data_IF_762237959859
#
_entry.id   IF_762237959859
#
_cell.length_a   1.000
_cell.length_b   1.000
_cell.length_c   1.000
_cell.angle_alpha   90.00
_cell.angle_beta   90.00
_cell.angle_gamma   90.00
#
_symmetry.space_group_name_H-M   'P 1'
#
loop_
_entity.id
_entity.type
_entity.pdbx_description
1 polymer ?
#
# COMPACT_ATOMS: atom_id res chain seq x y z
N UNK A 1 14.67 -15.52 -8.62
CA UNK A 1 15.57 -13.86 -9.32
C UNK A 1 14.74 -13.27 -10.47
N UNK A 2 14.66 -11.70 -9.98
CA UNK A 2 12.73 -11.60 -10.23
C UNK A 2 13.24 -10.87 -11.79
N UNK A 3 12.22 -11.36 -12.50
CA UNK A 3 12.04 -10.61 -14.16
C UNK A 3 11.27 -9.70 -14.52
N UNK A 4 11.03 -8.99 -14.20
CA UNK A 4 10.21 -7.18 -14.56
C UNK A 4 10.58 -6.78 -15.82
N UNK A 5 11.57 -7.96 -17.18
CA UNK A 5 11.78 -6.66 -18.45
C UNK A 5 11.18 -7.17 -19.56
N UNK A 6 9.51 -7.49 -19.28
CA UNK A 6 8.83 -7.53 -20.90
C UNK A 6 8.03 -5.78 -20.72
N UNK A 7 7.64 -4.93 -20.36
CA UNK A 7 7.88 -3.95 -20.50
C UNK A 7 8.57 -3.06 -21.44
N UNK A 8 9.18 -3.57 -22.25
CA UNK A 8 10.45 -2.92 -22.81
C UNK A 8 10.44 -2.67 -24.38
N UNK A 9 9.71 -3.16 -25.15
CA UNK A 9 9.32 -3.15 -26.44
C UNK A 9 8.42 -2.72 -27.37
N UNK A 10 7.74 -0.96 -27.39
CA UNK A 10 7.12 -0.50 -28.02
C UNK A 10 8.03 -0.07 -29.25
N UNK A 11 7.82 -0.19 -30.74
CA UNK A 11 8.45 -0.02 -31.77
C UNK A 11 8.19 0.63 -32.44
N UNK A 12 8.51 2.36 -32.45
CA UNK A 12 8.09 3.40 -33.12
C UNK A 12 7.90 2.71 -34.54
N UNK A 13 6.24 3.85 -34.86
CA UNK A 13 6.09 3.55 -36.06
C UNK A 13 5.84 5.45 -36.36
N UNK A 14 6.71 5.70 -37.30
CA UNK A 14 6.85 7.04 -37.96
C UNK A 14 5.27 7.20 -38.80
N UNK A 15 4.62 8.43 -38.85
CA UNK A 15 3.66 8.88 -40.05
C UNK A 15 3.88 8.96 -41.27
N UNK A 16 2.36 8.65 -41.69
CA UNK A 16 1.51 9.66 -42.72
C UNK A 16 0.49 9.08 -43.60
N UNK A 17 -0.10 9.60 -44.62
CA UNK A 17 -0.03 11.32 -44.26
C UNK A 17 -2.05 11.01 -44.70
N UNK A 18 -2.21 12.16 -43.94
CA UNK A 18 -3.83 12.51 -44.50
C UNK A 18 -5.05 11.99 -45.16
N UNK A 19 -5.83 11.60 -45.22
CA UNK A 19 -7.07 12.11 -46.07
C UNK A 19 -8.10 13.04 -45.34
N UNK A 20 -8.81 14.09 -46.09
CA UNK A 20 -9.72 15.01 -45.28
C UNK A 20 -11.32 14.29 -45.47
N UNK A 21 -11.69 15.29 -44.38
CA UNK A 21 -13.61 15.68 -44.43
C UNK A 21 -14.56 14.55 -43.57
N UNK A 22 -15.04 14.81 -42.93
CA UNK A 22 -16.25 15.50 -42.84
C UNK A 22 -16.95 15.87 -41.38
N UNK A 23 -17.36 16.95 -41.34
CA UNK A 23 -17.97 17.17 -40.15
C UNK A 23 -19.38 17.09 -39.99
N UNK A 24 -20.10 16.24 -39.31
CA UNK A 24 -21.28 15.99 -38.69
C UNK A 24 -21.82 16.52 -37.58
N UNK A 25 -22.04 17.66 -37.23
CA UNK A 25 -22.60 17.92 -35.55
C UNK A 25 -23.89 16.80 -35.50
N UNK A 26 -24.18 16.30 -34.89
CA UNK A 26 -25.62 15.80 -34.13
C UNK A 26 -25.46 15.88 -33.00
N UNK A 27 -26.25 16.65 -32.40
CA UNK A 27 -26.61 17.18 -30.51
C UNK A 27 -27.48 15.48 -30.61
N UNK A 28 -27.53 14.99 -29.61
CA UNK A 28 -28.92 13.95 -29.15
C UNK A 28 -28.15 13.67 -27.51
N UNK A 29 -29.23 13.73 -26.94
CA UNK A 29 -29.66 13.70 -25.43
C UNK A 29 -28.96 12.66 -24.85
N UNK A 30 -28.52 13.24 -23.23
CA UNK A 30 -28.11 12.39 -22.33
C UNK A 30 -29.47 11.36 -22.18
N UNK A 31 -29.04 9.92 -21.55
CA UNK A 31 -29.80 9.09 -20.76
C UNK A 31 -28.89 8.11 -20.45
N UNK A 32 -28.68 8.19 -19.11
CA UNK A 32 -27.86 7.13 -17.97
C UNK A 32 -29.13 5.99 -17.47
N UNK A 33 -28.94 4.99 -17.78
CA UNK A 33 -29.40 3.66 -17.33
C UNK A 33 -28.91 3.62 -16.55
N UNK A 34 -29.10 4.31 -14.95
CA UNK A 34 -28.47 3.42 -13.80
C UNK A 34 -29.34 1.78 -13.39
N UNK A 35 -28.48 1.25 -13.37
CA UNK A 35 -28.77 -0.36 -12.72
C UNK A 35 -28.80 -0.16 -11.26
N UNK A 36 -29.76 0.36 -11.07
CA UNK A 36 -30.18 0.66 -9.17
C UNK A 36 -30.45 -1.12 -8.30
N UNK A 37 -29.67 -1.06 -8.06
CA UNK A 37 -29.85 -2.76 -7.40
C UNK A 37 -30.23 -2.34 -6.19
N UNK A 38 -31.97 -3.33 -5.40
CA UNK A 38 -32.53 -2.89 -4.61
C UNK A 38 -32.04 -3.72 -3.27
N UNK A 39 -31.60 -2.78 -2.13
CA UNK A 39 -30.85 -3.42 -0.91
C UNK A 39 -32.42 -4.01 0.27
N UNK A 40 -32.60 -4.81 0.44
CA UNK A 40 -33.49 -4.77 1.37
C UNK A 40 -33.12 -4.24 2.75
N UNK A 41 -33.94 -4.04 3.72
CA UNK A 41 -34.19 -3.60 5.18
C UNK A 41 -33.60 -4.41 5.86
N UNK A 42 -32.56 -4.24 6.78
CA UNK A 42 -31.86 -5.01 7.96
C UNK A 42 -33.16 -5.33 9.04
N UNK A 43 -34.15 -6.50 9.37
CA UNK A 43 -34.38 -6.84 10.73
C UNK A 43 -33.42 -6.77 11.91
N UNK A 44 -33.18 -6.42 12.53
CA UNK A 44 -32.50 -6.40 13.88
C UNK A 44 -32.45 -8.28 14.37
N UNK A 45 -31.48 -8.56 14.25
CA UNK A 45 -31.07 -9.87 15.41
C UNK A 45 -29.76 -9.94 16.31
N UNK A 46 -29.41 -10.10 17.10
CA UNK A 46 -28.42 -10.06 18.32
C UNK A 46 -26.58 -10.19 16.93
N UNK A 47 -26.21 -9.17 16.98
CA UNK A 47 -25.09 -8.97 16.13
C UNK A 47 -23.72 -9.79 16.64
N UNK A 48 -23.31 -11.00 16.26
CA UNK A 48 -22.17 -11.36 16.00
C UNK A 48 -21.52 -10.58 15.14
N UNK A 49 -20.32 -10.30 15.85
CA UNK A 49 -19.30 -9.21 15.63
C UNK A 49 -19.05 -9.47 13.79
N UNK A 50 -19.52 -9.02 12.73
CA UNK A 50 -18.90 -9.32 11.75
C UNK A 50 -17.63 -9.52 11.39
N UNK A 51 -16.99 -10.75 10.99
CA UNK A 51 -15.34 -10.78 10.83
C UNK A 51 -14.46 -10.11 9.58
N UNK A 52 -14.92 -8.94 9.05
CA UNK A 52 -14.58 -8.05 8.22
C UNK A 52 -14.18 -6.50 8.75
N UNK A 53 -12.75 -6.74 8.05
CA UNK A 53 -12.06 -5.40 8.71
C UNK A 53 -11.47 -4.26 7.45
N UNK A 54 -11.31 -2.89 7.28
CA UNK A 54 -10.96 -2.27 6.18
C UNK A 54 -10.30 -1.05 6.80
N UNK A 55 -9.09 -1.54 6.74
CA UNK A 55 -8.04 -0.47 7.47
C UNK A 55 -7.85 0.93 6.29
N UNK A 56 -8.52 2.10 6.78
CA UNK A 56 -8.36 3.42 6.72
C UNK A 56 -7.11 3.96 5.82
N UNK A 57 -6.54 3.25 4.97
CA UNK A 57 -5.08 3.08 3.98
C UNK A 57 -5.82 3.62 2.19
N UNK A 58 -5.35 4.95 2.16
CA UNK A 58 -5.71 5.96 0.89
C UNK A 58 -4.86 4.69 0.38
N UNK A 59 -5.80 4.83 -1.03
CA UNK A 59 -4.82 4.42 -2.27
C UNK A 59 -3.59 4.95 -3.21
N UNK A 60 -2.73 4.85 -3.10
CA UNK A 60 -1.43 5.82 -3.39
C UNK A 60 -1.37 5.24 -5.30
N UNK A 61 -0.80 6.33 -6.23
CA UNK A 61 0.09 5.90 -7.73
C UNK A 61 1.50 5.72 -7.73
N UNK A 62 1.64 4.43 -8.11
CA UNK A 62 3.08 4.20 -8.33
C UNK A 62 3.95 4.31 -9.19
N UNK A 63 5.15 4.75 -9.48
CA UNK A 63 5.89 5.14 -10.51
C UNK A 63 6.19 3.76 -11.58
N UNK A 64 6.11 4.19 -12.93
CA UNK A 64 6.58 3.21 -13.72
C UNK A 64 7.67 3.28 -14.39
N UNK A 65 8.42 3.92 -14.22
CA UNK A 65 9.66 3.86 -14.15
C UNK A 65 10.39 2.73 -13.39
N UNK A 66 11.84 2.76 -14.24
CA UNK A 66 12.81 1.75 -13.26
C UNK A 66 12.40 0.43 -12.61
N UNK A 67 11.92 -0.48 -13.16
CA UNK A 67 11.20 -2.18 -13.24
C UNK A 67 9.86 -1.55 -11.92
N UNK A 68 9.23 -0.52 -11.80
CA UNK A 68 8.03 -0.17 -11.10
C UNK A 68 8.23 0.21 -9.60
N UNK A 69 8.03 0.85 -8.62
CA UNK A 69 7.89 1.68 -7.61
C UNK A 69 6.98 0.84 -6.53
N UNK A 70 5.85 -0.66 -6.97
CA UNK A 70 5.01 -1.10 -6.34
C UNK A 70 5.57 -1.32 -5.28
N UNK A 71 6.51 -1.91 -4.26
CA UNK A 71 7.00 -2.34 -3.36
C UNK A 71 6.98 -1.17 -1.99
N UNK A 72 7.49 0.13 -3.25
CA UNK A 72 8.26 1.35 -2.23
C UNK A 72 7.05 1.85 -2.14
N UNK A 73 6.20 1.66 -3.01
CA UNK A 73 4.70 3.02 -2.86
C UNK A 73 3.77 1.76 -1.59
N UNK A 74 3.42 0.90 -1.71
CA UNK A 74 3.01 -0.05 -0.55
C UNK A 74 3.59 0.48 0.73
N UNK A 75 4.85 0.44 0.72
CA UNK A 75 5.70 1.10 2.49
C UNK A 75 5.26 2.08 2.47
N UNK A 76 4.95 3.00 1.29
CA UNK A 76 4.51 4.29 1.97
C UNK A 76 3.36 4.23 2.53
N UNK A 77 2.33 3.63 1.86
CA UNK A 77 0.95 3.12 1.97
C UNK A 77 0.49 2.56 3.60
N UNK A 78 1.60 1.97 3.96
CA UNK A 78 1.26 1.67 5.80
C UNK A 78 2.15 2.01 6.63
N UNK A 79 3.13 3.17 6.19
CA UNK A 79 3.97 4.54 6.70
C UNK A 79 2.57 5.19 7.12
N UNK A 80 2.26 5.83 6.13
CA UNK A 80 1.15 6.98 6.16
C UNK A 80 -0.14 6.50 7.22
N UNK A 81 -0.56 5.17 7.27
CA UNK A 81 -1.00 4.33 8.43
C UNK A 81 -0.51 4.97 9.61
N UNK A 82 0.64 4.53 9.83
CA UNK A 82 1.58 5.00 11.04
C UNK A 82 2.66 6.20 11.28
N UNK A 83 1.97 7.46 10.57
CA UNK A 83 2.44 8.21 11.34
C UNK A 83 3.71 8.81 10.55
N UNK A 84 3.90 8.04 8.91
CA UNK A 84 5.31 8.87 8.49
C UNK A 84 5.14 8.57 6.75
N UNK A 85 5.30 9.63 6.38
CA UNK A 85 5.66 10.04 4.82
C UNK A 85 7.07 10.15 4.42
N UNK A 86 7.27 9.57 3.04
CA UNK A 86 8.65 9.56 2.79
C UNK A 86 8.00 9.19 1.24
N UNK A 87 8.86 9.82 0.39
CA UNK A 87 9.11 9.60 -1.03
C UNK A 87 9.22 8.22 -1.99
N UNK A 88 8.39 7.97 -2.76
CA UNK A 88 9.29 6.82 -3.47
C UNK A 88 11.00 6.53 -4.11
N UNK A 89 10.98 7.94 -4.28
CA UNK A 89 12.33 7.84 -4.49
C UNK A 89 13.44 7.30 -2.94
N UNK A 90 12.72 8.15 -1.88
CA UNK A 90 13.84 7.36 -1.13
C UNK A 90 13.41 6.02 -0.15
N UNK A 91 12.66 5.60 -0.31
CA UNK A 91 11.73 4.72 -0.10
C UNK A 91 12.57 3.25 -0.93
N UNK A 92 12.87 3.54 -2.11
CA UNK A 92 13.57 2.53 -2.48
C UNK A 92 15.33 3.12 -2.08
N UNK A 93 16.10 4.16 -1.97
CA UNK A 93 17.39 4.25 -1.70
C UNK A 93 17.24 3.89 -0.19
N UNK A 94 16.38 3.90 0.89
CA UNK A 94 16.24 2.86 1.89
C UNK A 94 16.38 1.69 1.86
N UNK A 95 15.04 0.90 1.30
CA UNK A 95 15.54 -0.70 0.56
C UNK A 95 16.58 -0.96 -0.39
N UNK A 96 16.99 -0.46 -0.53
CA UNK A 96 18.58 -1.00 -1.40
C UNK A 96 19.85 0.37 -1.76
N UNK A 97 20.48 0.30 -0.28
CA UNK A 97 21.51 1.66 -0.06
C UNK A 97 23.08 1.52 -0.76
N UNK A 98 22.80 3.15 -1.57
CA UNK A 98 24.04 2.33 -2.72
C UNK A 98 23.74 1.89 -3.79
N UNK A 99 22.51 1.52 -4.17
CA UNK A 99 21.92 0.73 -5.69
C UNK A 99 21.33 2.28 -6.41
N UNK A 100 21.63 2.48 -7.63
CA UNK A 100 21.18 3.36 -8.73
C UNK A 100 19.46 2.61 -8.83
N UNK A 101 19.00 4.16 -8.67
CA UNK A 101 17.02 3.62 -8.88
C UNK A 101 16.77 3.16 -10.16
N UNK A 102 17.53 3.12 -11.08
CA UNK A 102 17.83 2.32 -12.54
C UNK A 102 18.36 1.38 -12.31
N UNK A 103 18.64 0.66 -11.41
CA UNK A 103 19.26 -0.88 -11.74
C UNK A 103 17.96 -1.83 -10.99
N UNK A 104 17.62 -2.93 -11.50
CA UNK A 104 17.09 -3.79 -10.86
C UNK A 104 17.26 -4.31 -10.01
N UNK A 105 18.30 -4.40 -8.93
CA UNK A 105 18.69 -4.48 -7.78
C UNK A 105 18.39 -3.49 -6.20
N UNK A 106 17.99 -2.12 -7.73
CA UNK A 106 17.48 -1.40 -6.66
C UNK A 106 15.86 -1.44 -5.36
N UNK A 107 15.20 -2.40 -6.51
CA UNK A 107 13.76 -2.62 -6.68
C UNK A 107 13.21 -2.97 -4.63
N UNK A 108 12.50 -2.05 -3.77
CA UNK A 108 11.87 -3.07 -2.54
C UNK A 108 11.39 -4.27 -2.86
N UNK A 109 11.69 -5.20 -2.45
CA UNK A 109 11.20 -7.06 -2.57
C UNK A 109 10.62 -7.45 -1.83
N UNK A 110 10.05 -8.93 -1.56
CA UNK A 110 9.34 -9.52 -0.53
C UNK A 110 9.94 -10.30 -0.34
N UNK A 111 10.37 -10.77 0.88
CA UNK A 111 11.26 -11.64 0.91
C UNK A 111 13.17 -11.50 0.64
N UNK A 112 13.01 -10.66 0.39
CA UNK A 112 14.19 -9.66 0.48
C UNK A 112 15.18 -8.90 1.03
N UNK A 113 14.35 -7.45 1.28
CA UNK A 113 14.61 -6.48 1.71
C UNK A 113 13.64 -6.03 2.45
N UNK A 114 12.50 -6.61 2.64
CA UNK A 114 11.23 -5.97 3.18
C UNK A 114 11.13 -5.51 4.85
N UNK A 115 11.99 -6.95 5.00
CA UNK A 115 11.74 -6.71 6.47
C UNK A 115 13.28 -5.39 7.23
N UNK A 116 13.96 -5.36 6.57
CA UNK A 116 15.04 -4.18 6.58
C UNK A 116 14.56 -3.15 6.54
N UNK A 117 14.10 -2.92 5.87
CA UNK A 117 12.95 -1.28 4.71
C UNK A 117 12.54 -1.18 6.45
N UNK A 118 11.48 -1.88 6.34
CA UNK A 118 10.64 -1.59 7.44
C UNK A 118 11.51 -1.39 8.88
N UNK A 119 12.40 -1.68 9.18
CA UNK A 119 13.23 -1.73 10.34
C UNK A 119 14.01 -0.01 10.37
N UNK A 120 14.18 0.13 8.94
CA UNK A 120 15.00 1.16 8.62
C UNK A 120 13.87 2.41 9.12
N UNK A 121 12.29 2.32 8.32
CA UNK A 121 11.57 2.90 8.36
C UNK A 121 11.25 3.04 10.28
N UNK A 122 11.63 2.33 10.64
CA UNK A 122 10.85 2.22 12.39
C UNK A 122 10.00 2.03 12.61
N UNK A 123 9.41 0.94 11.85
CA UNK A 123 8.24 -0.07 11.66
C UNK A 123 8.54 -1.31 12.34
N UNK A 124 7.49 -2.19 13.69
CA UNK A 124 7.71 -3.55 13.75
C UNK A 124 6.95 -4.27 12.01
N UNK A 125 7.31 -5.22 11.67
CA UNK A 125 6.85 -6.12 10.91
C UNK A 125 7.16 -7.88 11.39
N UNK A 126 6.23 -8.26 10.59
CA UNK A 126 6.29 -9.84 10.86
C UNK A 126 6.08 -10.53 9.57
N UNK A 127 7.05 -10.67 8.88
CA UNK A 127 6.91 -11.72 7.70
C UNK A 127 6.66 -13.23 7.74
N UNK A 128 5.32 -13.26 6.47
CA UNK A 128 5.44 -14.53 6.36
C UNK A 128 6.32 -15.48 5.93
N UNK A 129 6.85 -16.65 6.83
CA UNK A 129 7.25 -17.48 6.53
C UNK A 129 7.28 -18.51 5.21
N UNK A 130 7.55 -17.75 4.02
CA UNK A 130 7.51 -18.41 2.55
C UNK A 130 8.53 -19.62 2.63
N UNK A 131 9.46 -19.99 3.14
CA UNK A 131 10.65 -21.35 3.21
C UNK A 131 10.11 -22.11 3.84
N UNK A 132 9.12 -22.04 5.25
CA UNK A 132 8.75 -23.47 6.32
C UNK A 132 7.32 -23.72 5.68
N UNK A 133 6.76 -22.73 5.55
CA UNK A 133 5.02 -22.95 5.00
C UNK A 133 4.77 -22.79 3.47
N UNK A 134 4.79 -23.14 2.69
CA UNK A 134 4.60 -22.95 1.47
C UNK A 134 3.15 -23.01 1.32
N UNK A 135 1.97 -22.91 1.60
CA UNK A 135 0.80 -23.09 1.84
C UNK A 135 -0.25 -21.77 1.43
N UNK A 136 -0.47 -21.58 0.39
CA UNK A 136 -1.69 -20.65 -0.01
C UNK A 136 -2.55 -20.23 1.00
N UNK A 137 -3.41 -21.58 1.77
CA UNK A 137 -4.34 -21.42 2.24
C UNK A 137 -4.18 -20.91 3.84
N UNK A 138 -2.66 -21.34 4.41
CA UNK A 138 -2.25 -20.76 5.44
C UNK A 138 -1.98 -19.22 5.17
N UNK A 139 -1.32 -19.15 4.26
CA UNK A 139 -1.03 -17.63 3.82
C UNK A 139 -2.09 -16.59 4.09
N UNK A 140 -3.11 -17.02 3.58
CA UNK A 140 -4.43 -16.19 3.06
C UNK A 140 -5.02 -16.01 4.59
N UNK A 141 -5.37 -17.12 5.49
CA UNK A 141 -5.78 -17.30 6.82
C UNK A 141 -4.52 -16.31 7.90
N UNK A 142 -3.08 -16.66 7.78
CA UNK A 142 -2.43 -15.61 8.11
C UNK A 142 -2.51 -14.35 7.78
N UNK A 143 -2.73 -13.23 6.54
CA UNK A 143 -3.19 -12.31 6.10
C UNK A 143 -4.37 -12.29 6.76
N UNK A 144 -5.76 -12.52 6.95
CA UNK A 144 -6.88 -12.63 7.11
C UNK A 144 -6.57 -12.21 9.07
N UNK A 145 -5.50 -12.99 9.37
CA UNK A 145 -5.24 -12.73 11.09
C UNK A 145 -4.93 -11.83 11.19
N UNK A 146 -3.77 -11.05 10.71
CA UNK A 146 -3.05 -9.57 10.97
C UNK A 146 -4.09 -8.46 10.43
N UNK A 147 -4.66 -8.43 8.74
CA UNK A 147 -5.64 -7.15 8.78
C UNK A 147 -6.85 -7.22 9.69
N UNK A 148 -8.02 -8.68 10.43
CA UNK A 148 -8.47 -8.36 11.40
C UNK A 148 -7.86 -8.15 12.55
N UNK A 149 -6.79 -7.71 12.50
CA UNK A 149 -6.08 -6.70 13.72
C UNK A 149 -6.18 -5.97 13.69
N UNK A 150 -6.06 -5.51 12.58
CA UNK A 150 -5.69 -3.82 12.34
C UNK A 150 -4.70 -3.66 11.78
N UNK A 151 -3.72 -4.66 10.94
CA UNK A 151 -2.73 -4.29 10.64
C UNK A 151 -2.47 -3.98 9.17
N UNK A 152 -1.86 -3.34 8.13
CA UNK A 152 -1.75 -3.40 6.75
C UNK A 152 -0.48 -4.81 6.43
N UNK A 153 -1.12 -5.45 5.54
CA UNK A 153 -0.19 -6.09 5.04
C UNK A 153 0.52 -6.07 3.70
N UNK A 154 1.27 -6.34 3.35
CA UNK A 154 1.81 -5.91 1.73
C UNK A 154 1.97 -7.44 1.46
N UNK A 155 1.63 -7.98 0.19
CA UNK A 155 1.69 -9.07 -0.52
C UNK A 155 2.24 -9.26 -1.69
N UNK A 156 2.90 -10.24 -2.43
CA UNK A 156 2.93 -10.67 -3.79
C UNK A 156 2.06 -11.02 -4.30
N UNK A 157 1.74 -10.70 -5.42
CA UNK A 157 0.74 -11.50 -6.60
C UNK A 157 1.39 -11.55 -8.12
N UNK A 158 0.05 -12.61 -8.84
CA UNK A 158 0.43 -12.14 -10.16
C UNK A 158 -0.29 -11.41 -11.01
N UNK A 159 0.36 -10.45 -11.84
CA UNK A 159 -0.39 -9.67 -12.96
C UNK A 159 -1.13 -10.89 -14.06
N UNK A 160 -1.65 -10.48 -14.74
CA UNK A 160 -2.46 -11.66 -15.70
C UNK A 160 -1.94 -10.78 -17.06
N UNK A 161 -0.31 -11.47 -17.23
CA UNK A 161 0.15 -10.78 -18.51
C UNK A 161 -0.68 -11.01 -20.31
N UNK A 162 -1.17 -12.20 -20.04
CA UNK A 162 -2.05 -11.78 -21.22
C UNK A 162 -2.77 -10.63 -21.46
N UNK A 163 -3.07 -9.62 -20.14
CA UNK A 163 -3.89 -8.58 -19.92
C UNK A 163 -3.22 -7.35 -20.54
N UNK A 164 -1.78 -7.36 -19.21
CA UNK A 164 -0.88 -6.63 -19.86
C UNK A 164 -0.04 -5.77 -20.99
N UNK A 165 0.27 -6.80 -21.53
CA UNK A 165 1.70 -7.12 -22.48
C UNK A 165 1.41 -8.04 -23.93
N UNK A 166 -0.27 -8.40 -23.57
CA UNK A 166 -0.52 -8.60 -24.82
C UNK A 166 0.55 -9.96 -25.28
N UNK A 167 0.96 -11.11 -24.83
CA UNK A 167 1.72 -12.04 -24.52
C UNK A 167 0.47 -13.30 -24.49
N UNK A 168 0.99 -14.25 -26.09
CA UNK A 168 0.44 -15.20 -26.02
C UNK A 168 0.79 -16.83 -25.09
N UNK A 169 2.31 -16.22 -24.67
CA UNK A 169 2.69 -16.87 -23.80
C UNK A 169 2.15 -16.93 -22.24
N UNK A 170 1.23 -17.94 -21.94
CA UNK A 170 0.63 -18.71 -20.86
C UNK A 170 1.86 -18.39 -19.64
N UNK A 171 2.93 -18.91 -20.01
CA UNK A 171 3.90 -19.10 -18.16
C UNK A 171 4.52 -17.47 -18.50
N UNK A 172 4.19 -16.28 -18.85
CA UNK A 172 5.30 -15.35 -18.78
C UNK A 172 4.73 -14.70 -17.63
N UNK A 173 5.99 -14.06 -16.81
CA UNK A 173 6.34 -13.53 -15.77
C UNK A 173 6.84 -14.08 -14.93
N UNK A 174 6.85 -13.62 -13.15
CA UNK A 174 7.86 -14.29 -12.60
C UNK A 174 7.51 -15.94 -12.02
N UNK A 175 8.33 -16.63 -11.99
CA UNK A 175 7.60 -18.29 -11.11
C UNK A 175 6.77 -17.64 -9.61
N UNK A 176 7.53 -16.26 -8.76
CA UNK A 176 6.59 -16.42 -7.61
C UNK A 176 5.75 -14.84 -7.43
N UNK A 177 6.51 -13.82 -8.08
CA UNK A 177 5.18 -12.59 -8.09
C UNK A 177 5.59 -11.62 -9.02
N UNK A 178 4.72 -10.82 -9.81
CA UNK A 178 5.02 -9.91 -10.22
C UNK A 178 4.21 -8.58 -9.82
N UNK A 179 4.41 -8.35 -8.89
CA UNK A 179 3.06 -7.11 -8.24
C UNK A 179 2.77 -7.01 -6.83
N UNK A 180 3.40 -5.85 -6.23
CA UNK A 180 3.73 -5.72 -5.27
C UNK A 180 2.55 -4.82 -3.88
N UNK A 181 1.83 -5.27 -3.79
CA UNK A 181 0.08 -4.77 -3.39
C UNK A 181 0.05 -4.37 -2.02
N UNK A 182 -0.35 -3.57 -1.23
CA UNK A 182 -1.18 -3.44 0.52
C UNK A 182 -2.57 -3.90 0.26
N UNK A 183 -2.64 -4.58 0.82
CA UNK A 183 -3.73 -5.26 1.73
C UNK A 183 -4.00 -4.77 2.76
N UNK A 184 -5.74 -3.73 2.53
CA UNK A 184 -6.34 -2.60 3.14
C UNK A 184 -7.52 -3.47 3.59
N UNK A 185 -7.59 -4.46 3.36
CA UNK A 185 -9.07 -5.24 3.66
C UNK A 185 -9.37 -6.68 3.63
N UNK A 186 -10.34 -7.72 4.47
CA UNK A 186 -10.73 -8.67 4.79
C UNK A 186 -12.18 -8.66 4.95
N UNK A 187 -13.39 -9.45 4.11
CA UNK A 187 -14.22 -9.37 4.59
C UNK A 187 -14.08 -11.22 4.58
N UNK A 188 -15.11 -11.53 6.04
CA UNK A 188 -15.55 -12.46 6.47
C UNK A 188 -17.26 -12.95 7.07
N UNK A 189 -17.50 -13.70 6.23
CA UNK A 189 -18.75 -14.36 7.00
C UNK A 189 -18.53 -15.34 8.60
N UNK A 190 -17.42 -15.77 8.79
CA UNK A 190 -16.90 -16.09 10.33
C UNK A 190 -16.53 -15.91 10.79
N UNK A 191 -16.86 -16.14 12.27
CA UNK A 191 -16.44 -15.37 13.56
C UNK A 191 -15.26 -14.54 13.41
N UNK A 192 -15.11 -13.57 14.23
CA UNK A 192 -13.96 -13.02 14.34
C UNK A 192 -12.83 -13.07 15.30
N UNK A 193 -13.08 -14.66 15.87
CA UNK A 193 -12.16 -14.88 16.60
C UNK A 193 -10.50 -15.36 16.79
N UNK A 194 -9.33 -14.85 16.58
CA UNK A 194 -8.39 -15.25 17.11
C UNK A 194 -7.49 -16.49 16.66
N UNK A 195 -8.25 -17.37 16.17
CA UNK A 195 -7.01 -18.06 15.01
C UNK A 195 -8.11 -18.18 13.32
N UNK A 196 -7.45 -16.86 12.71
CA UNK A 196 -8.10 -16.53 11.12
C UNK A 196 -7.77 -18.08 10.27
N UNK A 197 -9.17 -18.61 10.40
CA UNK A 197 -9.21 -20.28 9.52
C UNK A 197 -9.37 -19.61 7.90
N UNK A 198 -8.35 -20.33 6.85
CA UNK A 198 -8.77 -20.05 5.82
C UNK A 198 -10.93 -20.79 5.29
N UNK A 199 -10.81 -19.29 4.79
CA UNK A 199 -12.13 -19.74 3.98
C UNK A 199 -12.32 -19.46 3.15
N UNK A 200 -13.16 -20.56 1.60
CA UNK A 200 -12.64 -19.88 0.42
C UNK A 200 -13.29 -18.41 -0.13
N UNK A 201 -14.62 -18.53 0.83
CA UNK A 201 -15.45 -17.03 0.16
C UNK A 201 -15.39 -15.98 0.98
N UNK A 202 -14.08 -15.98 1.93
CA UNK A 202 -13.38 -14.54 2.17
C UNK A 202 -13.58 -13.86 1.06
N UNK A 203 -13.20 -12.40 0.95
CA UNK A 203 -13.00 -11.44 0.17
C UNK A 203 -11.40 -10.74 0.51
N UNK A 204 -10.56 -10.92 0.17
CA UNK A 204 -9.31 -9.76 0.16
C UNK A 204 -9.78 -8.63 -0.60
N UNK A 205 -9.03 -7.57 -0.19
CA UNK A 205 -9.52 -6.40 -0.88
C UNK A 205 -7.52 -5.72 -0.16
N UNK A 206 -7.34 -5.24 -1.63
CA UNK A 206 -6.08 -4.68 -1.85
C UNK A 206 -6.07 -3.28 -2.88
N UNK A 207 -4.80 -2.91 -2.87
CA UNK A 207 -4.58 -1.53 -3.71
C UNK A 207 -3.48 -1.91 -4.57
N UNK A 208 -3.74 -2.17 -6.00
CA UNK A 208 -2.95 -2.14 -7.09
C UNK A 208 -1.71 -1.14 -7.01
N UNK A 209 -1.59 -0.14 -6.19
CA UNK A 209 -0.67 1.22 -6.68
C UNK A 209 -1.06 1.45 -7.97
N UNK A 210 -2.39 1.46 -8.69
CA UNK A 210 -2.64 2.50 -9.63
C UNK A 210 -2.03 1.69 -11.08
N UNK A 211 -1.37 0.90 -10.81
CA UNK A 211 -0.99 -0.06 -12.00
C UNK A 211 -1.61 -0.66 -12.99
N UNK A 212 -2.75 -1.09 -12.97
CA UNK A 212 -3.81 -1.29 -13.87
C UNK A 212 -4.79 -0.71 -14.65
N UNK A 213 -4.95 0.17 -15.62
CA UNK A 213 -5.47 1.24 -16.14
C UNK A 213 -5.72 1.48 -17.34
N UNK A 214 -6.44 0.27 -18.36
CA UNK A 214 -6.55 0.05 -19.69
C UNK A 214 -7.28 1.18 -20.42
N UNK A 215 -8.18 1.52 -19.50
CA UNK A 215 -9.32 2.30 -20.17
C UNK A 215 -9.50 3.58 -19.60
N UNK A 216 -8.00 4.07 -18.89
CA UNK A 216 -8.69 5.62 -18.20
C UNK A 216 -8.09 5.19 -16.93
N UNK A 217 -8.55 6.44 -16.06
CA UNK A 217 -7.97 6.46 -14.78
C UNK A 217 -7.61 5.17 -13.91
N UNK A 218 -6.82 4.75 -12.87
CA UNK A 218 -7.26 3.44 -12.35
C UNK A 218 -8.14 3.33 -11.46
N UNK A 219 -8.76 1.74 -11.33
CA UNK A 219 -9.42 1.52 -10.49
C UNK A 219 -9.06 2.08 -9.02
N UNK A 220 -7.75 1.42 -8.42
CA UNK A 220 -7.04 1.42 -7.66
C UNK A 220 -7.26 -0.17 -6.80
N UNK A 221 -8.50 -0.63 -6.59
CA UNK A 221 -8.77 -0.92 -5.57
C UNK A 221 -9.81 -2.60 -6.14
N UNK A 222 -9.17 -3.70 -5.80
CA UNK A 222 -9.60 -4.78 -6.75
C UNK A 222 -9.90 -6.03 -5.41
N UNK A 223 -10.78 -6.66 -5.42
CA UNK A 223 -11.34 -7.69 -4.63
C UNK A 223 -11.43 -9.13 -5.13
N UNK A 224 -11.30 -10.10 -4.42
CA UNK A 224 -11.24 -11.60 -4.63
C UNK A 224 -11.57 -12.57 -3.89
N UNK A 225 -12.30 -13.30 -3.67
CA UNK A 225 -12.69 -14.42 -3.36
C UNK A 225 -11.57 -15.10 -2.75
N UNK A 226 -11.17 -16.08 -1.72
CA UNK A 226 -9.62 -16.63 -1.38
C UNK A 226 -9.72 -17.66 -2.34
N UNK A 227 -10.67 -18.26 -2.60
CA UNK A 227 -10.72 -19.89 -3.47
C UNK A 227 -10.63 -18.95 -5.09
N UNK A 228 -11.12 -18.01 -5.07
CA UNK A 228 -11.13 -18.11 -6.67
C UNK A 228 -9.55 -17.28 -6.83
N UNK A 229 -9.17 -16.45 -5.87
CA UNK A 229 -8.06 -15.80 -6.18
C UNK A 229 -6.97 -16.54 -6.49
N UNK A 230 -6.85 -17.68 -5.76
CA UNK A 230 -5.56 -18.50 -6.20
C UNK A 230 -5.49 -19.36 -7.16
N UNK A 231 -4.06 -18.93 -8.37
CA UNK A 231 -3.79 -19.38 -9.62
C UNK A 231 -2.38 -20.28 -9.48
N UNK A 232 -2.46 -21.21 -10.95
CA UNK A 232 -1.16 -21.52 -11.18
C UNK A 232 -0.70 -20.33 -11.89
N UNK A 233 0.72 -20.21 -12.67
CA UNK A 233 1.64 -19.46 -12.88
C UNK A 233 0.26 -19.21 -14.85
N UNK A 234 0.02 -20.23 -15.27
CA UNK A 234 -0.45 -20.81 -16.16
C UNK A 234 -1.87 -20.17 -16.44
N UNK A 235 -2.71 -20.18 -15.31
CA UNK A 235 -4.36 -20.41 -15.03
C UNK A 235 -4.33 -18.42 -14.94
N UNK A 236 -3.07 -17.68 -14.42
CA UNK A 236 -3.01 -16.91 -13.87
C UNK A 236 -3.17 -15.79 -14.95
N UNK A 237 -2.57 -15.89 -16.29
CA UNK A 237 -2.14 -16.02 -17.79
C UNK A 237 -3.89 -15.90 -18.58
N UNK A 238 -4.44 -16.57 -18.03
CA UNK A 238 -5.33 -16.98 -18.78
C UNK A 238 -6.51 -15.77 -19.30
N UNK A 239 -6.86 -15.37 -20.42
CA UNK A 239 -7.68 -13.74 -21.09
C UNK A 239 -8.73 -14.29 -20.15
N UNK A 240 -9.57 -15.09 -19.99
CA UNK A 240 -11.05 -14.74 -19.15
C UNK A 240 -10.79 -15.14 -17.65
N UNK A 241 -9.57 -14.60 -16.82
CA UNK A 241 -9.31 -14.74 -15.42
C UNK A 241 -9.27 -13.23 -15.30
N UNK A 242 -9.26 -12.93 -13.98
CA UNK A 242 -8.80 -11.66 -13.60
C UNK A 242 -7.89 -11.04 -13.87
N UNK A 243 -7.59 -9.99 -13.56
CA UNK A 243 -6.08 -8.77 -13.62
C UNK A 243 -5.12 -9.30 -12.55
N UNK A 244 -5.25 -10.09 -11.79
CA UNK A 244 -4.66 -10.53 -10.70
C UNK A 244 -4.87 -11.91 -9.95
N UNK A 245 -4.00 -12.27 -9.65
CA UNK A 245 -3.95 -13.97 -8.68
C UNK A 245 -3.25 -14.08 -7.54
N UNK A 246 -3.17 -14.60 -6.88
CA UNK A 246 -2.25 -15.54 -5.65
C UNK A 246 -1.37 -16.92 -6.29
N UNK A 247 -0.39 -16.75 -6.57
CA UNK A 247 0.03 -17.67 -6.40
C UNK A 247 -0.56 -19.48 -5.78
N UNK A 248 -1.26 -20.46 -6.15
CA UNK A 248 -1.67 -21.06 -5.48
C UNK A 248 -0.52 -22.32 -4.71
N UNK A 249 0.26 -22.29 -5.70
CA UNK A 249 1.67 -23.32 -4.99
C UNK A 249 3.15 -22.78 -5.40
N UNK A 250 3.71 -23.08 -4.57
CA UNK A 250 5.41 -21.93 -4.59
C UNK A 250 5.60 -21.39 -3.02
N UNK A 251 6.07 -20.55 -3.06
CA UNK A 251 5.87 -19.40 -2.26
C UNK A 251 5.41 -18.52 -2.45
N UNK A 252 4.54 -17.93 -1.56
CA UNK A 252 3.66 -16.78 -1.24
C UNK A 252 4.83 -15.84 -0.58
N UNK A 253 4.89 -14.65 -0.82
CA UNK A 253 5.60 -13.45 -0.22
C UNK A 253 4.40 -12.24 0.53
N UNK A 254 4.82 -12.17 2.08
CA UNK A 254 4.29 -10.96 2.20
C UNK A 254 4.76 -10.74 3.75
N UNK A 255 4.88 -8.93 4.23
CA UNK A 255 5.22 -8.85 5.27
C UNK A 255 3.84 -8.23 5.72
N UNK A 256 3.63 -7.87 7.51
CA UNK A 256 2.21 -7.36 8.04
C UNK A 256 3.71 -6.16 8.89
N UNK A 257 3.10 -5.19 8.24
CA UNK A 257 3.14 -3.87 9.34
C UNK A 257 2.81 -3.76 10.58
N UNK A 258 2.97 -4.11 11.37
CA UNK A 258 2.26 -4.05 12.94
C UNK A 258 2.26 -3.17 13.75
N UNK A 259 2.80 -2.04 13.64
CA UNK A 259 3.08 -1.06 14.46
C UNK A 259 4.19 -0.40 14.04
N UNK A 260 4.48 1.05 14.93
CA UNK A 260 6.00 1.26 14.92
C UNK A 260 6.79 0.62 16.23
N UNK A 261 7.85 0.81 16.42
CA UNK A 261 8.98 0.87 17.07
C UNK A 261 9.42 1.55 18.05
N UNK A 262 8.19 1.03 19.21
CA UNK A 262 8.48 1.60 20.28
C UNK A 262 8.50 0.75 21.82
N UNK A 263 9.65 0.76 22.27
CA UNK A 263 9.98 -0.21 23.48
C UNK A 263 9.20 0.40 24.49
N UNK A 264 9.18 1.38 24.70
CA UNK A 264 8.72 1.81 26.14
C UNK A 264 6.58 1.65 26.24
N UNK A 265 6.31 1.94 24.78
CA UNK A 265 4.88 1.43 24.63
C UNK A 265 4.06 2.76 25.16
N UNK A 266 4.39 3.51 24.71
CA UNK A 266 3.79 4.95 25.26
C UNK A 266 3.14 5.97 24.21
N UNK A 267 3.93 5.49 22.78
CA UNK A 267 3.17 5.80 21.71
C UNK A 267 1.46 6.06 21.65
N UNK A 268 0.79 6.87 21.32
CA UNK A 268 -0.28 6.92 20.41
C UNK A 268 -0.42 6.89 19.07
N UNK A 269 -1.54 6.56 18.43
CA UNK A 269 -1.34 6.52 17.35
C UNK A 269 -1.51 7.50 16.60
N UNK A 270 -0.78 7.79 15.56
CA UNK A 270 -0.64 9.08 14.38
C UNK A 270 -1.15 8.63 12.98
N UNK A 271 -2.21 9.26 12.35
CA UNK A 271 -2.18 8.48 10.88
C UNK A 271 -2.12 9.95 10.24
N UNK A 272 -1.49 9.88 9.13
CA UNK A 272 -1.19 10.52 7.60
C UNK A 272 -2.49 10.30 6.93
N UNK A 273 -2.53 11.60 6.03
CA UNK A 273 -3.33 11.30 4.94
C UNK A 273 -2.61 12.51 4.15
N UNK A 274 -2.30 12.59 2.99
CA UNK A 274 -2.06 13.15 1.68
C UNK A 274 -2.76 13.91 0.84
N UNK A 275 -2.40 14.78 0.77
CA UNK A 275 -4.08 15.95 -0.27
C UNK A 275 -3.87 15.29 -1.70
N UNK A 276 -2.46 14.85 -2.16
CA UNK A 276 -2.49 13.84 -3.58
C UNK A 276 -1.86 12.72 -3.35
N UNK A 277 -2.65 11.20 -4.12
CA UNK A 277 -2.48 10.01 -4.08
C UNK A 277 -0.93 10.08 -5.20
N UNK A 278 -0.51 11.19 -5.62
CA UNK A 278 0.79 10.69 -6.77
C UNK A 278 1.79 11.20 -6.05
N UNK A 279 2.93 11.29 -6.64
CA UNK A 279 4.24 12.22 -6.23
C UNK A 279 4.05 12.56 -8.01
N UNK A 280 4.55 14.01 -8.20
CA UNK A 280 4.92 14.38 -9.26
C UNK A 280 5.90 16.11 -9.05
N UNK A 281 6.66 15.67 -9.81
CA UNK A 281 6.50 15.23 -11.25
C UNK A 281 7.53 13.60 -11.27
N UNK A 282 7.23 12.52 -11.58
CA UNK A 282 6.95 11.30 -12.03
C UNK A 282 8.35 11.64 -12.00
N UNK A 283 9.09 9.72 -11.35
CA UNK A 283 10.84 9.33 -11.80
C UNK A 283 10.80 9.17 -13.70
N UNK A 284 11.67 9.69 -13.86
CA UNK A 284 12.13 9.49 -15.21
C UNK A 284 12.26 7.84 -15.73
N UNK A 285 12.18 7.47 -16.81
CA UNK A 285 12.79 5.98 -17.22
C UNK A 285 14.16 6.03 -17.37
N UNK A 286 14.98 5.36 -17.03
CA UNK A 286 16.68 4.86 -16.63
C UNK A 286 17.10 6.10 -15.92
N UNK A 287 16.39 7.02 -15.09
CA UNK A 287 16.71 8.00 -14.17
C UNK A 287 17.60 7.61 -13.00
N UNK A 288 18.91 7.83 -12.53
CA UNK A 288 19.08 8.05 -11.16
C UNK A 288 18.97 9.21 -10.57
N UNK A 289 18.04 10.13 -11.10
CA UNK A 289 18.42 11.58 -10.72
C UNK A 289 17.01 12.01 -10.05
N UNK A 290 16.58 12.07 -8.68
CA UNK A 290 15.62 12.43 -8.14
C UNK A 290 14.61 13.43 -8.77
N UNK A 291 13.16 13.38 -8.64
CA UNK A 291 12.28 13.94 -9.44
C UNK A 291 12.32 15.06 -8.47
N UNK A 292 12.24 16.12 -9.24
CA UNK A 292 11.83 18.18 -8.64
C UNK A 292 11.27 17.56 -7.72
N UNK A 293 11.13 18.32 -6.20
CA UNK A 293 10.37 18.41 -5.44
C UNK A 293 9.22 19.11 -5.98
N UNK A 294 7.80 18.95 -5.11
CA UNK A 294 6.67 19.36 -4.98
C UNK A 294 5.88 19.71 -3.70
N UNK A 295 4.82 20.27 -3.46
CA UNK A 295 4.20 20.57 -2.23
C UNK A 295 3.50 19.65 -2.04
N UNK A 296 3.24 18.87 -0.98
CA UNK A 296 2.24 17.87 -0.53
C UNK A 296 1.58 18.39 0.96
N UNK A 297 0.45 18.50 0.94
CA UNK A 297 -0.20 18.83 2.17
C UNK A 297 -0.78 17.51 3.15
N UNK A 298 -0.34 17.56 4.02
CA UNK A 298 -0.34 15.90 5.33
C UNK A 298 -0.98 16.82 6.02
N UNK A 299 -2.40 15.91 6.78
CA UNK A 299 -3.39 15.39 7.80
C UNK A 299 -2.79 14.83 8.56
N UNK A 300 -2.08 15.09 9.82
CA UNK A 300 -1.78 14.06 11.15
C UNK A 300 -2.96 14.02 12.12
N UNK A 301 -3.41 12.60 11.81
CA UNK A 301 -4.30 12.39 12.86
C UNK A 301 -3.56 11.78 14.14
N UNK A 302 -3.80 12.51 15.53
CA UNK A 302 -3.52 11.52 16.52
C UNK A 302 -4.82 11.25 17.14
N UNK A 303 -5.07 10.31 17.78
CA UNK A 303 -6.57 9.26 17.97
C UNK A 303 -5.83 8.59 19.61
N UNK A 304 -6.74 7.95 20.39
CA UNK A 304 -6.52 7.80 21.64
C UNK A 304 -6.45 8.75 22.75
N UNK A 305 -5.94 9.99 22.80
CA UNK A 305 -6.09 10.58 23.67
C UNK A 305 -7.21 11.19 24.45
N UNK A 306 -6.59 11.22 26.16
CA UNK A 306 -7.64 11.61 27.18
C UNK A 306 -7.42 12.93 27.68
N UNK A 307 -8.73 13.14 27.57
CA UNK A 307 -9.03 14.40 28.71
C UNK A 307 -8.34 14.61 29.44
N UNK A 308 -7.93 16.30 29.81
CA UNK A 308 -6.98 16.43 30.69
C UNK A 308 -5.39 16.17 30.77
N UNK A 309 -5.28 14.94 29.78
CA UNK A 309 -3.70 14.64 29.90
C UNK A 309 -3.14 15.50 28.65
N UNK A 310 -1.74 15.74 29.20
CA UNK A 310 -1.33 16.60 28.04
C UNK A 310 -0.27 15.91 27.65
N UNK A 311 -0.11 15.89 26.16
CA UNK A 311 0.79 15.06 24.90
C UNK A 311 1.81 15.87 24.33
N UNK A 312 2.83 15.40 24.31
CA UNK A 312 3.76 16.09 22.93
C UNK A 312 3.42 15.26 21.82
N UNK A 313 3.52 15.83 20.44
CA UNK A 313 3.66 15.75 19.41
C UNK A 313 4.62 15.75 18.71
N UNK A 314 5.87 14.92 18.60
CA UNK A 314 7.11 15.47 17.97
C UNK A 314 6.96 15.21 16.58
N UNK A 315 7.59 15.82 15.36
CA UNK A 315 7.97 15.76 14.32
C UNK A 315 9.73 15.84 13.49
N UNK A 316 9.74 14.50 13.23
CA UNK A 316 11.40 13.82 12.63
C UNK A 316 11.44 14.30 11.04
N UNK A 317 12.04 14.95 10.81
CA UNK A 317 12.73 15.10 9.32
C UNK A 317 13.57 13.85 9.05
N UNK A 318 13.73 12.50 9.62
CA UNK A 318 14.71 11.74 9.00
C UNK A 318 14.46 10.60 10.38
N UNK A 319 14.44 8.70 9.36
CA UNK A 319 14.18 7.52 9.81
C UNK A 319 15.32 7.75 11.37
N UNK A 320 16.46 8.23 10.94
CA UNK A 320 17.61 7.75 11.92
C UNK A 320 17.58 9.03 13.11
N UNK A 321 16.73 10.11 12.86
CA UNK A 321 16.71 10.33 14.59
C UNK A 321 15.09 10.10 15.06
N UNK A 322 14.65 9.54 14.65
CA UNK A 322 13.43 8.87 15.33
C UNK A 322 13.72 7.72 16.42
N UNK A 323 13.86 8.34 17.80
CA UNK A 323 14.10 7.30 18.93
C UNK A 323 13.07 6.27 18.67
N UNK A 324 13.29 5.30 19.43
CA UNK A 324 12.74 3.75 19.81
C UNK A 324 12.25 3.55 21.47
N UNK A 325 12.67 4.60 22.02
CA UNK A 325 11.90 4.57 23.66
C UNK A 325 12.75 6.15 23.74
N UNK A 326 12.00 6.55 24.74
CA UNK A 326 12.70 8.03 25.77
C UNK A 326 12.11 9.04 24.76
N UNK A 327 11.11 9.61 23.92
CA UNK A 327 10.66 10.17 23.12
C UNK A 327 11.30 11.55 24.03
N UNK A 328 10.25 11.78 25.19
CA UNK A 328 10.34 12.95 25.99
C UNK A 328 11.62 13.35 26.45
N UNK A 329 12.54 12.60 26.58
CA UNK A 329 13.96 12.51 26.64
C UNK A 329 15.24 12.94 25.84
N UNK A 330 14.56 12.43 24.38
CA UNK A 330 15.54 12.39 23.29
C UNK A 330 14.56 13.89 22.60
N UNK A 331 13.44 14.93 22.97
CA UNK A 331 12.81 15.92 22.86
C UNK A 331 13.41 16.98 21.56
N UNK A 332 14.88 16.66 21.71
CA UNK A 332 16.04 17.53 20.78
C UNK A 332 16.44 16.96 19.38
N UNK A 333 16.20 15.56 19.02
CA UNK A 333 15.94 15.02 18.40
C UNK A 333 14.89 15.37 17.13
N UNK A 334 13.96 15.58 17.45
CA UNK A 334 12.43 16.07 16.67
C UNK A 334 13.11 17.63 15.94
N UNK A 335 13.05 17.70 14.61
CA UNK A 335 12.59 18.90 14.26
C UNK A 335 11.55 20.00 14.65
N UNK A 336 10.52 19.58 15.14
CA UNK A 336 9.40 20.07 15.15
C UNK A 336 8.24 19.67 16.89
N UNK A 337 8.08 20.48 17.33
CA UNK A 337 7.16 19.62 18.65
C UNK A 337 5.88 20.35 19.21
N UNK A 338 4.49 19.99 19.03
CA UNK A 338 3.49 20.41 19.20
C UNK A 338 2.91 20.23 21.25
N UNK A 339 2.69 20.76 21.57
CA UNK A 339 1.94 20.45 23.12
C UNK A 339 -0.18 20.04 22.60
N UNK A 340 -0.31 18.89 22.91
CA UNK A 340 -1.70 18.72 22.93
C UNK A 340 -2.55 18.59 24.49
N UNK A 341 -3.47 19.23 24.25
CA UNK A 341 -4.34 19.36 25.35
C UNK A 341 -5.69 19.12 25.27
N UNK A 342 -6.06 18.87 25.28
CA UNK A 342 -7.30 18.37 24.86
C UNK A 342 -8.65 18.29 25.89
N UNK A 343 -10.11 19.15 26.44
CA UNK A 343 -10.64 19.55 27.12
C UNK A 343 -11.68 18.28 27.03
N UNK A 344 -12.03 17.81 25.65
CA UNK A 344 -12.97 16.70 25.27
C UNK A 344 -12.63 15.92 24.02
N UNK A 345 -13.30 14.88 23.89
CA UNK A 345 -12.84 14.09 22.73
C UNK A 345 -11.41 12.99 23.21
N UNK A 346 -11.52 12.48 21.76
CA UNK A 346 -10.13 12.04 21.71
C UNK A 346 -9.22 11.78 20.69
N UNK A 347 -9.22 12.76 19.49
CA UNK A 347 -8.75 13.18 18.68
C UNK A 347 -7.75 14.36 18.59
N UNK A 348 -6.73 14.87 18.05
CA UNK A 348 -6.06 16.03 17.84
C UNK A 348 -5.24 16.06 16.21
N UNK A 349 -5.91 17.22 15.54
CA UNK A 349 -5.36 17.00 14.12
C UNK A 349 -4.76 18.18 13.96
N UNK A 350 -3.39 17.86 13.17
CA UNK A 350 -2.61 19.06 12.47
C UNK A 350 -2.74 18.88 11.18
N UNK A 351 -2.77 20.33 10.56
CA UNK A 351 -2.33 19.97 9.06
C UNK A 351 -0.68 20.81 8.86
N UNK A 352 0.12 20.06 8.06
CA UNK A 352 1.25 20.42 7.60
C UNK A 352 1.56 20.69 6.69
N UNK A 353 2.04 21.56 5.60
CA UNK A 353 2.44 21.68 4.09
C UNK A 353 4.53 21.13 4.40
N UNK A 354 4.43 20.00 3.34
CA UNK A 354 6.29 19.63 3.44
C UNK A 354 6.32 20.00 1.79
N UNK A 355 7.66 19.66 1.70
CA UNK A 355 7.66 18.68 0.24
C UNK A 355 7.68 17.29 0.21
N UNK A 356 7.80 16.98 -1.37
CA UNK A 356 7.90 15.43 -1.55
C UNK A 356 9.04 14.82 -1.67
N UNK A 357 10.12 15.27 -1.38
CA UNK A 357 11.15 15.27 -0.72
C UNK A 357 11.70 15.47 0.25
N UNK A 358 10.84 15.67 1.09
CA UNK A 358 11.49 15.28 2.57
C UNK A 358 10.71 14.69 3.15
N UNK A 359 11.26 13.96 4.77
CA UNK A 359 10.92 12.79 5.21
C UNK A 359 10.08 13.42 6.52
N UNK A 360 8.39 12.73 6.70
CA UNK A 360 7.64 13.50 7.78
C UNK A 360 7.36 12.30 8.86
N UNK A 361 8.00 11.93 9.72
CA UNK A 361 7.42 11.14 11.11
C UNK A 361 7.12 12.09 12.02
N UNK A 362 5.71 11.27 12.60
CA UNK A 362 4.96 11.87 13.56
C UNK A 362 5.11 10.50 15.00
N UNK A 363 5.07 11.18 16.37
CA UNK A 363 5.08 10.22 17.55
C UNK A 363 4.40 11.10 18.51
N UNK A 364 3.57 10.84 19.14
CA UNK A 364 2.78 11.20 20.27
C UNK A 364 2.82 10.14 21.22
N UNK A 365 3.23 11.16 22.49
CA UNK A 365 3.12 10.65 24.00
C UNK A 365 3.16 11.78 24.80
N UNK A 366 2.43 10.92 26.11
CA UNK A 366 1.69 11.76 27.20
C UNK A 366 3.12 12.00 27.90
N UNK A 367 3.04 14.04 27.88
CA UNK A 367 4.15 14.66 28.91
C UNK A 367 4.97 13.75 30.13
N UNK A 368 4.19 12.75 30.74
CA UNK A 368 4.80 11.99 31.16
C UNK A 368 5.61 10.64 30.83
N UNK A 369 5.66 10.42 29.86
CA UNK A 369 6.35 9.21 29.37
C UNK A 369 7.52 9.41 29.31
N UNK A 370 9.09 8.62 29.46
CA UNK A 370 10.14 8.34 29.68
C UNK A 370 10.92 9.47 28.13
#
# INVERSE_FOLDING_TARGET
MFDFSLLGKSRFVRPGPLCLLAVLTLHASFSSAHAVDTQPALADSGATKDGSTMNDIPPRLQWTANYGYCGETAFISAGLYYGQYVSQFDTRAIASPNINQSKRGSQLLLGVNDGATAAQMRLKSVEWDSVTTPNANEFLAWIKGNVLSGYPVIMGVYENLSKFDVSGDERAGDDEYDHIVPVIGVSSTGPANQSATYQADDIITFSDNGLWSPDGPPAYLYRFKFGAFQASRQEANNENRPVYSLPRGGKNYAVAITGIIDRDGQTLPVRLTTDVNEERPVMGAGSNTRPASARVNLTATVSGLSPGVTYTLYRYDSFDKVPEAGFNKRASMADKQWKINIKTGSTYVLNETIRSDQVAVYRAVPVTAP
#
